data_IF_672134281994
#
_entry.id   IF_672134281994
#
_cell.length_a   1.000
_cell.length_b   1.000
_cell.length_c   1.000
_cell.angle_alpha   90.00
_cell.angle_beta   90.00
_cell.angle_gamma   90.00
#
_symmetry.space_group_name_H-M   'P 1'
#
loop_
_entity.id
_entity.type
_entity.pdbx_description
1 polymer ?
#
# COMPACT_ATOMS: atom_id res chain seq x y z
N UNK A 1 -21.60 -12.66 -25.66
CA UNK A 1 -21.00 -12.93 -24.04
C UNK A 1 -20.12 -13.01 -24.26
N UNK A 2 -19.33 -11.72 -23.93
CA UNK A 2 -17.48 -11.35 -24.36
C UNK A 2 -17.53 -11.21 -22.84
N UNK A 3 -16.68 -12.39 -22.27
CA UNK A 3 -15.93 -12.46 -22.00
C UNK A 3 -14.77 -10.97 -20.92
N UNK A 4 -14.83 -10.58 -20.17
CA UNK A 4 -14.53 -9.21 -19.80
C UNK A 4 -12.69 -9.54 -19.55
N UNK A 5 -11.84 -9.17 -19.77
CA UNK A 5 -10.69 -9.29 -19.89
C UNK A 5 -9.89 -9.30 -18.58
N UNK A 6 -10.38 -8.86 -17.50
CA UNK A 6 -10.02 -9.22 -15.99
C UNK A 6 -10.21 -11.14 -15.58
N UNK A 7 -11.38 -11.65 -16.53
CA UNK A 7 -11.79 -12.74 -16.24
C UNK A 7 -10.76 -14.04 -16.81
N UNK A 8 -10.53 -13.13 -18.01
CA UNK A 8 -9.35 -13.99 -18.97
C UNK A 8 -8.28 -14.61 -18.30
N UNK A 9 -7.37 -13.04 -17.66
CA UNK A 9 -6.15 -13.58 -17.11
C UNK A 9 -6.43 -14.32 -15.69
N UNK A 10 -7.77 -14.46 -14.71
CA UNK A 10 -7.69 -14.98 -13.92
C UNK A 10 -7.53 -16.28 -14.30
N UNK A 11 -8.03 -17.15 -15.34
CA UNK A 11 -8.15 -18.29 -16.27
C UNK A 11 -6.90 -18.54 -16.40
N UNK A 12 -6.38 -17.31 -16.98
CA UNK A 12 -5.13 -18.17 -17.58
C UNK A 12 -3.64 -18.24 -16.45
N UNK A 13 -4.22 -16.68 -15.51
CA UNK A 13 -2.97 -17.01 -14.04
C UNK A 13 -3.65 -18.61 -13.63
N UNK A 14 -4.68 -18.97 -13.27
CA UNK A 14 -4.89 -20.09 -12.63
C UNK A 14 -4.94 -21.07 -13.38
N UNK A 15 -4.89 -21.51 -14.39
CA UNK A 15 -4.17 -22.73 -15.60
C UNK A 15 -2.83 -22.76 -14.81
N UNK A 16 -1.77 -21.24 -15.22
CA UNK A 16 -0.32 -21.89 -15.40
C UNK A 16 -0.41 -21.81 -13.78
N UNK A 17 -1.01 -21.98 -12.42
CA UNK A 17 -0.71 -22.41 -11.16
C UNK A 17 -0.88 -23.53 -11.13
N UNK A 18 -1.89 -24.39 -11.82
CA UNK A 18 -2.64 -25.95 -11.72
C UNK A 18 -0.86 -26.48 -12.45
N UNK A 19 -1.02 -26.54 -13.59
CA UNK A 19 0.06 -26.86 -14.53
C UNK A 19 1.56 -26.77 -13.57
N UNK A 20 2.07 -25.90 -13.02
CA UNK A 20 3.29 -25.47 -12.26
C UNK A 20 3.31 -26.53 -11.49
N UNK A 21 1.89 -26.77 -10.43
CA UNK A 21 1.95 -27.65 -9.19
C UNK A 21 1.43 -29.07 -10.20
N UNK A 22 1.17 -29.48 -10.70
CA UNK A 22 0.56 -30.53 -11.60
C UNK A 22 2.33 -31.14 -11.86
N UNK A 23 3.19 -29.96 -12.34
CA UNK A 23 4.40 -30.71 -12.57
C UNK A 23 5.18 -30.98 -11.52
N UNK A 24 5.11 -30.17 -10.41
CA UNK A 24 6.03 -30.62 -9.07
C UNK A 24 5.29 -32.17 -8.65
N UNK A 25 3.97 -32.26 -8.58
CA UNK A 25 3.70 -33.49 -8.22
C UNK A 25 4.71 -35.09 -9.38
N UNK A 26 3.84 -34.19 -10.81
CA UNK A 26 4.99 -35.24 -11.28
C UNK A 26 6.64 -35.75 -11.04
N UNK A 27 6.91 -34.52 -10.68
CA UNK A 27 8.27 -34.43 -10.33
C UNK A 27 8.49 -35.58 -9.27
N UNK A 28 7.95 -35.16 -8.35
CA UNK A 28 7.83 -36.39 -7.05
C UNK A 28 7.35 -38.13 -7.42
N UNK A 29 6.44 -37.61 -8.22
CA UNK A 29 6.15 -39.27 -8.63
C UNK A 29 7.39 -39.93 -9.41
N UNK A 30 7.65 -38.94 -10.01
CA UNK A 30 9.35 -39.51 -10.87
C UNK A 30 10.12 -40.26 -10.16
N UNK A 31 10.50 -38.96 -9.28
CA UNK A 31 11.56 -39.04 -7.86
C UNK A 31 11.17 -40.59 -7.43
N UNK A 32 9.77 -40.89 -7.30
CA UNK A 32 9.48 -42.21 -5.75
C UNK A 32 9.72 -43.74 -7.00
N UNK A 33 9.42 -43.41 -8.12
CA UNK A 33 9.74 -44.76 -9.24
C UNK A 33 11.17 -44.31 -9.76
N UNK A 34 11.83 -44.01 -9.31
CA UNK A 34 13.34 -43.71 -10.31
C UNK A 34 13.22 -43.45 -11.37
N UNK A 35 12.76 -42.64 -12.12
CA UNK A 35 12.14 -41.93 -13.37
C UNK A 35 13.46 -41.01 -13.90
N UNK A 36 14.03 -40.49 -14.52
CA UNK A 36 14.20 -39.48 -15.06
C UNK A 36 13.73 -38.07 -14.99
N UNK A 37 14.34 -37.53 -13.94
CA UNK A 37 13.45 -36.12 -13.47
C UNK A 37 13.62 -35.15 -14.46
N UNK A 38 13.20 -34.20 -14.91
CA UNK A 38 13.08 -33.11 -15.83
C UNK A 38 12.57 -31.89 -15.27
N UNK A 39 13.35 -30.65 -15.01
CA UNK A 39 13.45 -29.72 -14.22
C UNK A 39 12.03 -29.19 -15.00
N UNK A 40 11.27 -27.84 -14.44
CA UNK A 40 10.12 -27.51 -14.88
C UNK A 40 10.22 -26.87 -15.99
N UNK A 41 10.12 -26.55 -16.82
CA UNK A 41 10.09 -25.63 -18.13
C UNK A 41 9.91 -24.32 -18.10
N UNK A 42 10.97 -23.58 -18.67
CA UNK A 42 10.24 -22.12 -17.97
C UNK A 42 9.13 -21.85 -18.69
N UNK A 43 8.72 -21.93 -20.17
CA UNK A 43 7.18 -21.70 -20.63
C UNK A 43 5.80 -22.11 -19.81
N UNK A 44 6.35 -22.68 -18.97
CA UNK A 44 4.88 -23.34 -17.94
C UNK A 44 4.87 -22.04 -17.45
N UNK A 45 5.72 -21.08 -16.85
CA UNK A 45 5.39 -20.50 -15.71
C UNK A 45 4.91 -18.99 -17.20
N UNK A 46 4.01 -18.33 -16.83
CA UNK A 46 3.81 -17.50 -18.11
C UNK A 46 4.12 -15.96 -17.17
N UNK A 47 4.82 -14.74 -17.58
CA UNK A 47 5.70 -13.97 -17.28
C UNK A 47 4.64 -12.76 -16.20
N UNK A 48 3.39 -13.28 -16.72
CA UNK A 48 2.18 -12.49 -16.60
C UNK A 48 1.76 -13.14 -16.05
N UNK A 49 1.47 -14.26 -15.19
CA UNK A 49 0.60 -14.69 -14.12
C UNK A 49 1.23 -14.34 -13.18
N UNK A 50 0.60 -14.36 -11.66
CA UNK A 50 1.02 -14.02 -10.26
C UNK A 50 2.38 -14.72 -10.27
N UNK A 51 2.25 -15.57 -10.26
CA UNK A 51 3.86 -16.63 -10.06
C UNK A 51 4.87 -16.08 -10.62
N UNK A 52 5.08 -15.86 -11.86
CA UNK A 52 5.52 -15.40 -12.93
C UNK A 52 6.29 -13.61 -12.16
N UNK A 53 5.34 -12.93 -11.67
CA UNK A 53 5.11 -11.41 -11.33
C UNK A 53 6.09 -11.67 -9.94
N UNK A 54 6.07 -13.15 -9.23
CA UNK A 54 6.30 -12.95 -7.38
C UNK A 54 7.97 -13.56 -7.70
N UNK A 55 7.78 -14.27 -8.94
CA UNK A 55 9.29 -14.86 -9.13
C UNK A 55 10.46 -13.53 -9.61
N UNK A 56 10.01 -12.82 -10.82
CA UNK A 56 10.84 -12.00 -10.94
C UNK A 56 10.78 -10.37 -9.95
N UNK A 57 9.75 -9.91 -9.03
CA UNK A 57 9.93 -8.74 -8.08
C UNK A 57 10.36 -9.41 -7.15
N UNK A 58 11.10 -11.27 -6.28
CA UNK A 58 11.55 -11.28 -5.41
C UNK A 58 12.90 -11.88 -5.85
N UNK A 59 13.06 -12.06 -7.16
CA UNK A 59 13.99 -12.34 -7.64
C UNK A 59 14.48 -14.13 -6.95
N UNK A 60 13.41 -14.56 -7.55
CA UNK A 60 13.58 -16.04 -7.07
C UNK A 60 14.42 -16.86 -7.88
N UNK A 61 14.74 -17.71 -7.25
CA UNK A 61 16.16 -18.79 -8.44
C UNK A 61 14.61 -19.68 -8.28
N UNK A 62 15.03 -20.63 -9.47
CA UNK A 62 14.31 -22.20 -9.77
C UNK A 62 14.09 -23.09 -8.73
N UNK A 63 14.93 -23.49 -7.70
CA UNK A 63 14.98 -24.00 -6.50
C UNK A 63 13.96 -23.11 -5.31
N UNK A 64 14.52 -21.88 -4.87
CA UNK A 64 13.13 -21.53 -4.38
C UNK A 64 11.83 -21.18 -4.35
N UNK A 65 11.62 -21.29 -5.90
CA UNK A 65 10.32 -20.99 -7.05
C UNK A 65 9.70 -22.71 -6.76
N UNK A 66 10.69 -23.66 -6.25
CA UNK A 66 10.33 -25.05 -6.67
C UNK A 66 9.77 -25.43 -5.76
N UNK A 67 10.11 -25.09 -4.30
CA UNK A 67 10.12 -25.11 -2.71
C UNK A 67 8.80 -24.33 -2.59
N UNK A 68 8.86 -22.93 -2.96
CA UNK A 68 7.47 -22.58 -2.95
C UNK A 68 6.22 -23.05 -3.95
N UNK A 69 6.63 -24.00 -4.67
CA UNK A 69 5.46 -24.13 -5.66
C UNK A 69 5.21 -25.51 -4.84
N UNK A 70 5.73 -26.63 -4.13
CA UNK A 70 5.83 -27.68 -3.15
C UNK A 70 4.71 -27.21 -1.98
N UNK A 71 5.01 -26.03 -1.55
CA UNK A 71 4.03 -25.97 -0.48
C UNK A 71 3.00 -25.33 -1.16
N UNK A 72 2.75 -24.76 -2.02
CA UNK A 72 1.54 -24.40 -2.79
C UNK A 72 0.74 -25.30 -3.15
N UNK A 73 1.30 -26.68 -3.98
CA UNK A 73 0.74 -27.62 -4.60
C UNK A 73 0.30 -28.60 -3.02
N UNK A 74 0.69 -28.61 -1.88
CA UNK A 74 -0.04 -29.36 -0.89
C UNK A 74 -1.02 -28.81 -0.26
N UNK A 75 -1.37 -27.41 -0.47
CA UNK A 75 -2.67 -26.77 -0.37
C UNK A 75 -4.07 -26.67 -1.37
N UNK A 76 -3.64 -27.60 -2.60
CA UNK A 76 -4.53 -27.43 -3.91
C UNK A 76 -4.53 -28.99 -4.16
N UNK A 77 -3.47 -30.23 -3.77
CA UNK A 77 -3.70 -31.52 -4.30
C UNK A 77 -3.74 -32.27 -3.69
N UNK A 78 -4.70 -32.47 -2.55
CA UNK A 78 -4.73 -33.53 -1.53
C UNK A 78 -4.13 -34.91 -1.63
N UNK A 79 -3.42 -35.20 -2.87
CA UNK A 79 -2.46 -36.96 -2.73
C UNK A 79 -1.06 -36.71 -2.58
N UNK A 80 -0.61 -34.77 -2.40
CA UNK A 80 0.42 -34.53 -2.34
C UNK A 80 0.69 -34.43 -0.93
N UNK A 81 0.16 -34.68 -0.01
CA UNK A 81 0.32 -35.29 1.51
C UNK A 81 1.14 -36.50 1.89
N UNK A 82 0.51 -37.51 1.05
CA UNK A 82 0.91 -39.12 0.65
C UNK A 82 2.55 -39.03 -0.17
N UNK A 83 2.48 -38.28 -0.88
CA UNK A 83 3.69 -38.63 -1.71
C UNK A 83 5.03 -37.84 -0.61
N UNK A 84 4.66 -36.65 -0.14
CA UNK A 84 5.69 -36.03 1.06
C UNK A 84 5.78 -37.39 1.98
N UNK A 85 4.98 -38.11 2.30
CA UNK A 85 5.23 -39.04 3.63
C UNK A 85 6.12 -40.11 3.05
N UNK A 86 5.88 -40.92 1.35
CA UNK A 86 6.65 -41.54 0.68
C UNK A 86 7.90 -41.47 0.42
N UNK A 87 8.18 -40.28 0.55
CA UNK A 87 9.55 -39.59 0.05
C UNK A 87 10.08 -39.54 1.09
N UNK A 88 9.69 -39.13 2.25
CA UNK A 88 10.59 -39.02 3.92
C UNK A 88 10.51 -40.30 4.52
N UNK A 89 9.58 -41.35 3.75
CA UNK A 89 10.10 -42.89 4.70
C UNK A 89 9.18 -42.84 5.80
N UNK A 90 8.72 -41.77 6.41
CA UNK A 90 8.24 -41.54 6.96
C UNK A 90 6.39 -41.06 7.44
N UNK A 91 5.23 -42.03 7.37
CA UNK A 91 3.46 -41.67 7.33
C UNK A 91 3.54 -40.18 8.09
N UNK A 92 4.34 -39.89 9.04
CA UNK A 92 3.93 -38.97 10.03
C UNK A 92 4.32 -37.75 9.18
N UNK A 93 5.42 -37.88 8.46
CA UNK A 93 5.94 -36.70 7.34
C UNK A 93 5.35 -36.59 6.04
N UNK A 94 4.01 -36.06 6.27
CA UNK A 94 2.93 -35.71 5.12
C UNK A 94 3.09 -34.25 5.07
N UNK A 95 3.99 -33.66 5.28
CA UNK A 95 3.85 -32.19 4.56
C UNK A 95 5.71 -31.66 3.95
N UNK A 96 5.76 -30.88 3.43
CA UNK A 96 6.97 -30.32 2.68
C UNK A 96 8.01 -29.47 3.85
N UNK A 97 9.21 -30.09 3.54
CA UNK A 97 10.36 -29.77 4.42
C UNK A 97 11.41 -29.12 3.81
N UNK A 98 12.45 -28.68 4.40
CA UNK A 98 13.70 -28.38 3.65
C UNK A 98 14.43 -29.50 3.23
N UNK A 99 14.35 -30.29 4.10
CA UNK A 99 15.29 -31.53 3.95
C UNK A 99 14.58 -32.43 2.57
N UNK A 100 13.32 -32.23 2.53
CA UNK A 100 13.22 -33.15 1.31
C UNK A 100 13.09 -32.49 0.16
N UNK A 101 13.32 -30.78 -0.07
CA UNK A 101 13.62 -29.69 -0.77
C UNK A 101 15.10 -29.86 -1.41
N UNK A 102 15.74 -30.28 -0.77
CA UNK A 102 17.24 -29.93 -0.80
C UNK A 102 17.39 -31.50 -1.03
N UNK A 103 16.72 -32.62 -0.92
CA UNK A 103 17.12 -34.29 -1.12
C UNK A 103 16.66 -34.30 -2.25
N UNK A 104 15.29 -33.44 -3.25
CA UNK A 104 14.66 -33.77 -3.88
C UNK A 104 14.38 -32.68 -5.59
N UNK A 105 14.74 -31.58 -5.07
CA UNK A 105 14.57 -30.48 -6.33
C UNK A 105 16.37 -30.46 -7.22
N UNK A 106 16.29 -29.88 -8.14
CA UNK A 106 17.82 -29.30 -8.76
C UNK A 106 18.23 -28.54 -8.60
N UNK A 107 19.72 -27.98 -8.42
CA UNK A 107 19.97 -27.01 -7.99
C UNK A 107 19.92 -26.76 -6.45
N UNK A 108 19.96 -27.65 -5.80
CA UNK A 108 19.78 -27.76 -4.18
C UNK A 108 20.72 -26.57 -3.71
N UNK A 109 20.47 -25.74 -2.69
CA UNK A 109 20.98 -24.47 -2.01
C UNK A 109 20.76 -24.48 -0.88
N UNK A 110 21.81 -24.55 0.36
CA UNK A 110 21.56 -24.33 1.76
C UNK A 110 21.72 -23.04 2.24
N UNK A 111 21.51 -22.04 1.27
CA UNK A 111 21.10 -20.58 1.39
C UNK A 111 19.92 -20.50 1.65
N UNK A 112 19.22 -21.59 1.04
CA UNK A 112 17.65 -21.42 1.49
C UNK A 112 17.40 -21.28 2.99
N UNK A 113 18.45 -21.98 4.11
CA UNK A 113 18.40 -21.83 5.46
C UNK A 113 18.33 -20.57 5.98
N UNK A 114 18.96 -19.34 5.17
CA UNK A 114 19.43 -18.15 5.36
C UNK A 114 17.94 -17.19 5.78
N UNK A 115 18.14 -16.80 7.14
CA UNK A 115 17.03 -15.15 7.02
C UNK A 115 17.05 -14.58 5.96
N UNK A 116 17.95 -14.38 5.38
CA UNK A 116 18.30 -13.22 4.05
C UNK A 116 17.79 -13.56 2.93
N UNK A 117 17.49 -15.33 2.90
CA UNK A 117 16.85 -15.77 1.56
C UNK A 117 15.90 -15.13 1.11
N UNK A 118 15.63 -14.78 0.47
CA UNK A 118 13.80 -14.24 -0.33
C UNK A 118 12.70 -15.09 -0.31
N UNK A 119 12.75 -16.63 0.27
CA UNK A 119 11.66 -17.16 0.39
C UNK A 119 11.64 -16.81 2.49
N UNK A 120 12.23 -16.17 3.11
CA UNK A 120 12.45 -16.15 4.04
C UNK A 120 12.26 -14.61 4.76
N UNK A 121 13.09 -13.78 4.10
CA UNK A 121 13.12 -12.57 4.05
C UNK A 121 11.58 -12.08 3.47
N UNK A 122 11.18 -12.22 2.62
CA UNK A 122 9.90 -11.63 2.18
C UNK A 122 8.53 -12.08 2.83
N UNK A 123 8.68 -13.65 3.82
CA UNK A 123 7.92 -14.39 4.57
C UNK A 123 7.06 -14.73 3.73
N UNK A 124 7.62 -15.66 2.19
CA UNK A 124 6.85 -16.21 1.25
C UNK A 124 6.38 -17.47 2.00
N UNK A 125 7.13 -18.18 2.99
CA UNK A 125 6.71 -19.13 3.45
C UNK A 125 6.90 -19.22 4.90
N UNK A 126 5.81 -19.96 5.55
CA UNK A 126 5.71 -20.34 7.26
C UNK A 126 6.89 -21.41 7.67
N UNK A 127 7.80 -21.07 8.55
CA UNK A 127 8.71 -21.98 8.72
C UNK A 127 8.13 -22.53 10.46
N UNK A 128 7.60 -23.58 10.23
CA UNK A 128 6.89 -24.32 11.63
C UNK A 128 7.81 -24.55 12.70
N UNK A 129 7.55 -25.47 14.05
CA UNK A 129 8.54 -26.16 14.96
C UNK A 129 9.01 -27.30 14.30
N UNK A 130 9.73 -27.64 14.16
CA UNK A 130 10.74 -28.84 14.17
C UNK A 130 11.61 -28.93 14.86
N UNK A 131 12.16 -30.43 15.00
CA UNK A 131 13.30 -30.96 15.67
C UNK A 131 14.59 -29.86 15.34
N UNK A 132 14.78 -30.03 14.03
CA UNK A 132 15.61 -29.46 13.55
C UNK A 132 14.94 -28.28 12.44
N UNK A 133 15.78 -27.28 11.86
CA UNK A 133 15.10 -26.29 10.99
C UNK A 133 15.27 -27.13 9.35
N UNK A 134 15.60 -28.08 9.22
CA UNK A 134 15.42 -28.54 8.00
C UNK A 134 14.40 -29.86 8.04
N UNK A 135 13.89 -30.29 9.19
CA UNK A 135 12.76 -30.84 9.16
C UNK A 135 11.40 -30.43 9.69
N UNK A 136 11.69 -28.73 9.91
CA UNK A 136 10.27 -28.28 10.12
C UNK A 136 9.70 -28.10 9.20
N UNK A 137 8.22 -28.13 9.07
CA UNK A 137 6.79 -27.83 8.35
C UNK A 137 7.10 -27.03 7.89
N UNK A 138 7.26 -26.97 6.43
CA UNK A 138 6.89 -25.87 5.76
C UNK A 138 5.58 -25.28 5.03
N UNK A 139 4.69 -24.11 4.90
CA UNK A 139 3.93 -23.58 4.53
C UNK A 139 4.01 -22.60 3.74
N UNK A 140 2.80 -22.46 2.86
CA UNK A 140 2.75 -21.29 2.30
C UNK A 140 1.93 -20.02 3.05
N UNK A 141 3.00 -18.94 2.95
CA UNK A 141 1.96 -17.73 3.68
C UNK A 141 0.90 -17.46 3.30
N UNK A 142 -0.45 -17.72 3.93
CA UNK A 142 -1.64 -17.37 3.71
C UNK A 142 -2.19 -16.44 2.16
N UNK A 143 -1.44 -15.32 2.58
CA UNK A 143 -1.36 -14.11 1.69
C UNK A 143 -1.12 -14.12 0.15
N UNK A 144 0.24 -14.52 0.34
CA UNK A 144 1.16 -15.15 -0.75
C UNK A 144 0.15 -16.31 -1.76
N UNK A 145 -0.28 -17.16 -1.13
CA UNK A 145 -1.60 -18.48 -1.75
C UNK A 145 -2.49 -17.38 -2.32
N UNK A 146 -2.99 -16.41 -1.49
CA UNK A 146 -4.07 -15.86 -2.11
C UNK A 146 -3.94 -14.83 -3.47
N UNK A 147 -2.86 -14.35 -3.34
CA UNK A 147 -1.90 -13.62 -4.47
C UNK A 147 -1.92 -14.30 -5.56
N UNK A 148 -1.31 -15.88 -5.60
CA UNK A 148 -0.95 -16.55 -6.36
C UNK A 148 -2.49 -17.38 -7.46
N UNK A 149 -3.27 -17.46 -6.37
CA UNK A 149 -4.92 -17.37 -6.75
C UNK A 149 -5.16 -16.46 -7.71
N UNK A 150 -4.71 -15.33 -7.50
CA UNK A 150 -5.16 -14.28 -8.48
C UNK A 150 -6.56 -12.86 -7.29
N UNK A 151 -6.42 -12.89 -5.81
CA UNK A 151 -7.66 -12.52 -5.57
C UNK A 151 -6.43 -11.37 -4.78
N UNK A 152 -7.62 -10.32 -4.21
CA UNK A 152 -7.00 -9.33 -3.27
C UNK A 152 -6.75 -9.27 -1.84
N UNK A 153 -5.40 -9.20 -1.56
CA UNK A 153 -4.91 -9.61 -0.38
C UNK A 153 -4.31 -8.52 0.16
N UNK A 154 -4.61 -8.69 1.11
CA UNK A 154 -3.90 -7.29 2.29
C UNK A 154 -3.25 -8.29 3.42
N UNK A 155 -2.09 -7.68 3.64
CA UNK A 155 -0.71 -7.95 4.79
C UNK A 155 -1.74 -8.15 6.06
N UNK A 156 -2.14 -9.48 7.19
CA UNK A 156 -3.39 -9.41 7.80
C UNK A 156 -2.67 -8.68 9.18
N UNK A 157 -1.25 -9.07 9.42
CA UNK A 157 -0.34 -7.65 10.27
C UNK A 157 -0.38 -6.46 9.74
N UNK A 158 -0.51 -6.21 8.86
CA UNK A 158 -0.54 -4.41 8.47
C UNK A 158 -1.49 -4.35 8.98
N UNK A 159 -2.72 -4.62 8.30
CA UNK A 159 -4.18 -4.40 8.75
C UNK A 159 -4.97 -3.65 9.97
N UNK A 160 -3.96 -3.22 11.03
CA UNK A 160 -4.20 -2.97 12.33
C UNK A 160 -3.83 -1.38 11.88
N UNK A 161 -3.14 -0.73 11.31
CA UNK A 161 -2.46 0.14 11.20
C UNK A 161 -2.14 0.99 10.03
N UNK A 162 -2.32 0.35 8.79
CA UNK A 162 -2.40 0.47 7.53
C UNK A 162 -3.82 0.13 6.64
N UNK A 163 -4.17 1.49 6.25
CA UNK A 163 -5.65 1.20 6.12
C UNK A 163 -5.73 2.04 4.71
N UNK A 164 -6.97 2.00 3.63
CA UNK A 164 -6.94 3.27 1.92
C UNK A 164 -7.39 4.17 2.83
N UNK A 165 -7.24 5.14 1.70
CA UNK A 165 -7.53 6.67 1.74
C UNK A 165 -8.47 6.65 2.13
N UNK A 166 -8.90 7.59 3.47
CA UNK A 166 -10.60 7.48 3.72
C UNK A 166 -11.54 8.60 3.11
N UNK A 167 -12.68 7.77 2.82
CA UNK A 167 -13.53 8.19 1.61
C UNK A 167 -13.97 9.75 1.57
N UNK A 168 -13.87 10.26 2.80
CA UNK A 168 -14.34 11.75 3.17
C UNK A 168 -12.88 12.34 2.87
N UNK A 169 -11.57 12.21 2.32
CA UNK A 169 -10.68 13.07 1.62
C UNK A 169 -10.56 12.59 0.27
N UNK A 170 -10.92 11.80 -0.46
CA UNK A 170 -11.54 10.80 -1.96
C UNK A 170 -11.44 12.28 -2.66
N UNK A 171 -12.24 13.65 -2.60
CA UNK A 171 -13.04 14.17 -3.31
C UNK A 171 -12.50 15.91 -3.12
N UNK A 172 -11.11 15.88 -2.30
CA UNK A 172 -10.94 17.28 -1.94
C UNK A 172 -9.86 17.75 -3.26
N UNK A 173 -10.48 18.64 -4.03
CA UNK A 173 -9.66 18.81 -4.94
C UNK A 173 -8.23 20.10 -4.94
N UNK A 174 -7.61 19.76 -5.86
CA UNK A 174 -6.07 20.22 -5.43
C UNK A 174 -6.44 21.97 -6.12
N UNK A 175 -6.01 23.00 -4.88
CA UNK A 175 -5.36 23.94 -5.41
C UNK A 175 -3.91 24.30 -6.46
N UNK A 176 -4.72 24.90 -7.36
CA UNK A 176 -3.22 25.09 -8.61
C UNK A 176 -1.64 25.22 -8.00
N UNK A 177 -1.27 25.71 -6.78
CA UNK A 177 -0.31 25.43 -5.84
C UNK A 177 0.39 24.23 -5.69
N UNK A 178 -0.85 23.33 -5.14
CA UNK A 178 -0.84 22.12 -4.82
C UNK A 178 -1.09 21.26 -5.63
N UNK A 179 -1.01 21.44 -6.94
CA UNK A 179 -1.51 20.47 -8.10
C UNK A 179 0.34 20.75 -8.54
N UNK A 180 0.60 22.08 -8.81
CA UNK A 180 2.21 22.13 -9.48
C UNK A 180 2.90 21.09 -8.57
N UNK A 181 3.01 21.02 -7.21
CA UNK A 181 3.91 20.13 -5.97
C UNK A 181 3.14 18.72 -6.74
N UNK A 182 2.33 18.35 -7.16
CA UNK A 182 1.48 17.09 -7.18
C UNK A 182 2.43 16.76 -8.70
N UNK A 183 2.12 17.15 -9.83
CA UNK A 183 3.04 17.44 -11.06
C UNK A 183 4.47 16.93 -10.58
N UNK A 184 5.06 18.03 -9.98
CA UNK A 184 6.88 17.95 -9.65
C UNK A 184 6.71 16.46 -9.17
N UNK A 185 6.20 15.85 -7.93
CA UNK A 185 6.57 14.42 -7.71
C UNK A 185 5.98 13.30 -8.32
N UNK A 186 4.83 13.07 -9.63
CA UNK A 186 4.69 12.49 -10.57
C UNK A 186 6.19 12.49 -11.37
N UNK A 187 6.78 13.55 -12.32
CA UNK A 187 7.60 13.84 -12.52
C UNK A 187 9.13 13.29 -12.10
N UNK A 188 8.90 13.42 -11.08
CA UNK A 188 10.12 12.83 -10.35
C UNK A 188 10.55 10.97 -10.38
N UNK A 189 9.11 10.77 -10.14
CA UNK A 189 8.98 9.24 -10.18
C UNK A 189 8.97 8.90 -11.30
N UNK A 190 8.48 9.52 -12.40
CA UNK A 190 8.27 8.97 -13.89
C UNK A 190 9.55 8.59 -13.84
N UNK A 191 10.63 9.57 -13.94
CA UNK A 191 12.14 9.03 -14.73
C UNK A 191 13.19 8.58 -13.90
N UNK A 192 12.60 8.08 -13.10
CA UNK A 192 13.71 7.13 -12.49
C UNK A 192 13.93 5.42 -12.89
N UNK A 193 14.97 5.58 -12.93
CA UNK A 193 15.20 4.02 -13.73
C UNK A 193 16.09 2.95 -12.52
N UNK A 194 15.74 3.12 -11.24
CA UNK A 194 16.38 2.32 -10.09
C UNK A 194 15.37 2.18 -8.71
N UNK A 195 16.12 3.32 -7.98
CA UNK A 195 15.29 3.39 -6.58
C UNK A 195 14.36 4.51 -6.37
N UNK A 196 13.39 4.50 -5.86
CA UNK A 196 12.48 5.65 -5.85
C UNK A 196 12.71 6.42 -4.36
N UNK A 197 12.60 7.41 -4.36
CA UNK A 197 13.23 8.42 -3.50
C UNK A 197 11.79 8.35 -2.41
N UNK A 198 11.83 8.76 -1.43
CA UNK A 198 11.10 9.24 -0.46
C UNK A 198 10.85 10.85 -0.63
N UNK A 199 9.73 10.80 -0.80
CA UNK A 199 9.03 12.25 -0.91
C UNK A 199 8.32 12.83 0.20
N UNK A 200 8.97 13.79 0.49
CA UNK A 200 8.34 14.39 1.50
C UNK A 200 7.36 15.45 1.65
N UNK A 201 6.42 16.18 2.30
CA UNK A 201 5.47 16.61 2.41
C UNK A 201 5.55 17.48 3.50
N UNK A 202 6.27 19.02 3.63
CA UNK A 202 6.05 19.79 5.16
C UNK A 202 5.38 21.10 4.94
N UNK A 203 5.06 21.31 6.03
CA UNK A 203 4.17 22.16 6.28
C UNK A 203 2.85 21.98 5.94
N UNK A 204 2.08 23.05 5.38
CA UNK A 204 0.75 23.07 5.23
C UNK A 204 -0.74 22.23 6.06
N UNK A 205 -1.63 22.36 5.48
CA UNK A 205 -3.10 21.17 6.22
C UNK A 205 -2.74 19.71 5.99
N UNK A 206 -2.70 19.11 6.38
CA UNK A 206 -3.19 17.29 6.94
C UNK A 206 -3.64 17.09 5.51
N UNK A 207 -4.78 17.62 4.97
CA UNK A 207 -5.50 17.28 4.06
C UNK A 207 -5.33 17.67 2.59
N UNK A 208 -4.34 18.52 2.68
CA UNK A 208 -3.51 19.23 1.27
C UNK A 208 -2.22 18.20 0.79
N UNK A 209 -2.15 17.66 2.19
CA UNK A 209 -0.95 16.54 1.55
C UNK A 209 -1.66 15.24 1.40
N UNK A 210 -2.70 14.72 2.01
CA UNK A 210 -3.50 13.55 1.50
C UNK A 210 -3.89 13.59 0.48
N UNK A 211 -4.45 15.30 -0.13
CA UNK A 211 -4.40 15.35 -1.95
C UNK A 211 -3.90 15.30 -2.43
N UNK A 212 -2.66 15.97 -2.34
CA UNK A 212 -1.28 15.65 -2.98
C UNK A 212 -0.87 14.11 -3.27
N UNK A 213 -1.12 13.54 -2.11
CA UNK A 213 -0.36 12.01 -2.25
C UNK A 213 -1.67 11.50 -3.21
N UNK A 214 -2.52 11.48 -2.94
CA UNK A 214 -4.08 10.95 -3.79
C UNK A 214 -3.63 11.37 -5.17
N UNK A 215 -3.14 12.48 -5.59
CA UNK A 215 -3.67 13.05 -7.30
C UNK A 215 -1.98 12.19 -7.72
N UNK A 216 -0.79 11.80 -6.91
CA UNK A 216 0.26 11.06 -7.21
C UNK A 216 0.28 9.94 -7.42
N UNK A 217 -0.80 9.45 -6.54
CA UNK A 217 -1.00 7.61 -6.80
C UNK A 217 -2.53 7.23 -7.97
N UNK A 218 -2.99 8.13 -8.18
CA UNK A 218 -3.68 8.46 -9.34
C UNK A 218 -3.65 8.34 -10.80
N UNK A 219 -2.48 9.33 -10.74
CA UNK A 219 -1.49 9.52 -12.43
C UNK A 219 -0.20 8.52 -12.42
N UNK A 220 -0.20 8.14 -11.22
CA UNK A 220 1.42 6.97 -11.73
C UNK A 220 0.24 5.46 -11.13
N UNK A 221 -0.92 5.41 -10.82
CA UNK A 221 -1.74 3.73 -10.96
C UNK A 221 -1.17 3.04 -9.97
N UNK A 222 -0.74 3.87 -8.66
CA UNK A 222 -0.82 2.81 -7.13
C UNK A 222 -1.74 3.03 -6.45
N UNK A 223 -2.15 1.82 -5.75
CA UNK A 223 -3.34 2.11 -4.96
C UNK A 223 -2.19 2.86 -3.19
N UNK A 224 -3.64 4.08 -2.81
CA UNK A 224 -2.28 4.84 -1.77
C UNK A 224 -3.46 3.92 -0.05
N UNK A 225 -2.21 4.11 0.40
CA UNK A 225 -2.41 3.40 1.53
C UNK A 225 -1.85 4.74 2.92
N UNK A 226 -2.37 4.32 3.78
CA UNK A 226 -1.57 5.31 4.72
C UNK A 226 -1.46 4.72 5.90
N UNK A 227 -0.44 5.31 6.92
CA UNK A 227 0.19 4.73 8.02
C UNK A 227 0.51 5.87 8.78
N UNK A 228 0.32 5.62 10.33
CA UNK A 228 0.00 6.39 11.12
C UNK A 228 1.49 6.26 11.48
N UNK A 229 2.66 7.35 11.55
CA UNK A 229 4.37 6.64 12.11
C UNK A 229 4.20 6.29 14.08
N UNK A 230 3.52 6.79 14.48
CA UNK A 230 2.99 6.19 15.89
C UNK A 230 3.02 4.93 16.30
N UNK A 231 2.63 4.04 15.52
CA UNK A 231 2.97 2.36 15.27
C UNK A 231 4.74 2.33 15.28
N UNK A 232 5.08 3.40 14.63
CA UNK A 232 7.02 3.16 14.36
C UNK A 232 7.30 3.62 15.85
N UNK A 233 6.70 3.56 17.25
CA UNK A 233 7.20 3.79 18.71
C UNK A 233 7.56 2.06 19.16
N UNK A 234 7.70 0.96 18.54
CA UNK A 234 7.66 0.23 19.19
C UNK A 234 9.64 -0.20 18.83
N UNK A 235 10.07 -1.78 18.90
CA UNK A 235 11.43 -2.01 19.07
C UNK A 235 12.08 -2.21 17.87
N UNK A 236 13.35 -1.63 17.05
CA UNK A 236 14.13 -1.85 15.79
C UNK A 236 13.74 -2.92 15.61
N UNK A 237 13.66 -4.36 15.94
CA UNK A 237 13.22 -5.71 15.21
C UNK A 237 11.57 -5.47 15.00
N UNK A 238 10.63 -4.89 15.58
CA UNK A 238 9.37 -4.96 15.30
C UNK A 238 9.22 -4.18 13.47
N UNK A 239 9.86 -2.69 13.66
CA UNK A 239 10.46 -1.83 12.61
C UNK A 239 10.62 -2.45 11.20
N UNK A 240 11.84 -3.18 11.58
CA UNK A 240 12.39 -3.89 10.57
C UNK A 240 10.85 -5.33 9.72
N UNK A 241 10.51 -5.94 10.70
CA UNK A 241 9.58 -6.32 10.03
C UNK A 241 8.26 -6.17 9.55
N UNK A 242 7.59 -4.53 10.21
CA UNK A 242 7.02 -3.72 9.74
C UNK A 242 7.27 -3.46 8.14
N UNK A 243 8.20 -2.76 8.03
CA UNK A 243 8.82 -2.62 6.71
C UNK A 243 8.42 -3.32 5.73
N UNK A 244 9.69 -4.99 6.20
CA UNK A 244 9.61 -5.89 5.06
C UNK A 244 7.96 -6.36 4.96
N UNK A 245 6.79 -6.60 5.75
CA UNK A 245 5.65 -6.91 5.15
C UNK A 245 4.81 -5.24 4.25
N UNK A 246 5.92 -4.21 4.80
CA UNK A 246 5.32 -3.50 4.34
C UNK A 246 5.36 -3.22 2.42
N UNK A 247 6.49 -3.43 2.17
CA UNK A 247 7.67 -3.26 1.24
C UNK A 247 7.02 -4.33 0.05
N UNK A 248 6.92 -5.97 0.83
CA UNK A 248 6.00 -7.09 0.24
C UNK A 248 4.87 -6.65 -0.35
N UNK A 249 4.02 -6.24 0.34
CA UNK A 249 2.94 -6.04 -0.06
C UNK A 249 2.81 -4.44 -0.83
N UNK A 250 3.45 -3.38 -1.30
CA UNK A 250 3.52 -2.43 -1.91
C UNK A 250 4.43 -3.22 -3.25
N UNK A 251 5.02 -3.89 -2.98
CA UNK A 251 5.66 -4.52 -4.38
C UNK A 251 5.25 -5.34 -5.47
N UNK A 252 3.82 -6.16 -4.35
CA UNK A 252 3.04 -7.41 -5.04
C UNK A 252 1.50 -6.53 -5.44
N UNK A 253 1.03 -5.56 -5.32
CA UNK A 253 -0.01 -4.62 -5.57
C UNK A 253 -0.03 -3.28 -5.96
N UNK A 254 1.31 -3.08 -6.32
CA UNK A 254 1.31 -1.66 -6.87
C UNK A 254 1.32 -0.51 -5.78
N UNK A 255 1.65 -0.52 -4.55
CA UNK A 255 0.84 0.40 -3.44
C UNK A 255 1.57 1.54 -3.57
N UNK A 256 1.17 2.92 -3.16
CA UNK A 256 1.92 3.98 -2.64
C UNK A 256 2.29 3.77 -0.90
N UNK A 257 2.71 4.59 -0.22
CA UNK A 257 2.81 4.47 1.32
C UNK A 257 2.42 6.13 1.45
N UNK A 258 1.62 6.55 2.44
CA UNK A 258 1.34 7.69 2.77
C UNK A 258 1.69 8.04 4.13
N UNK A 259 2.98 7.96 4.96
CA UNK A 259 3.12 7.80 6.27
C UNK A 259 2.78 9.19 6.52
N UNK A 260 1.86 9.05 7.77
CA UNK A 260 1.58 10.57 9.01
C UNK A 260 2.33 10.59 9.98
N UNK A 261 3.65 11.52 9.78
CA UNK A 261 4.11 11.88 11.32
C UNK A 261 3.47 13.18 11.62
N UNK A 262 2.46 14.08 11.24
CA UNK A 262 1.75 14.84 11.89
C UNK A 262 1.72 15.05 13.25
N UNK A 263 0.69 13.97 13.42
CA UNK A 263 0.52 13.16 15.17
C UNK A 263 1.71 13.12 15.96
N UNK A 264 3.04 13.16 15.19
CA UNK A 264 3.88 12.73 16.24
C UNK A 264 5.06 14.53 16.35
N UNK A 265 5.03 14.52 17.67
CA UNK A 265 5.96 15.01 18.40
C UNK A 265 7.53 14.86 17.94
N UNK A 266 8.25 14.86 16.80
CA UNK A 266 9.07 15.17 16.01
C UNK A 266 10.49 15.76 16.66
N UNK A 267 10.12 16.10 17.59
CA UNK A 267 11.18 16.56 19.02
C UNK A 267 11.61 15.12 19.93
N UNK A 268 11.03 14.30 20.25
CA UNK A 268 11.82 13.13 20.73
C UNK A 268 12.37 12.51 19.96
N UNK A 269 13.76 12.52 20.43
CA UNK A 269 15.09 11.72 19.45
C UNK A 269 15.11 10.29 19.15
N UNK A 270 14.20 9.66 19.77
CA UNK A 270 13.47 8.36 19.62
C UNK A 270 12.85 8.12 18.27
N UNK A 271 11.32 8.58 18.95
CA UNK A 271 10.61 8.54 17.68
C UNK A 271 11.06 9.08 16.19
N UNK A 272 12.02 10.25 16.32
CA UNK A 272 12.56 10.73 15.12
C UNK A 272 13.60 9.73 14.32
N UNK A 273 14.52 9.22 15.37
CA UNK A 273 15.10 7.92 14.63
C UNK A 273 14.23 6.68 14.27
N UNK A 274 13.21 6.55 14.75
CA UNK A 274 12.56 5.11 14.15
C UNK A 274 12.15 5.42 13.39
N UNK A 275 11.02 6.39 12.88
CA UNK A 275 11.08 7.36 11.58
C UNK A 275 11.76 7.25 10.81
N UNK A 276 13.31 7.43 10.83
CA UNK A 276 14.20 7.44 9.85
C UNK A 276 14.85 6.49 9.43
N UNK A 277 14.68 5.57 10.63
CA UNK A 277 15.07 4.09 10.07
C UNK A 277 13.84 3.21 9.57
N UNK A 278 12.89 3.67 9.39
CA UNK A 278 12.09 3.01 9.02
C UNK A 278 12.06 3.62 7.62
N UNK A 279 12.25 4.84 7.24
CA UNK A 279 12.24 5.46 5.61
C UNK A 279 13.43 4.74 4.67
N UNK A 280 14.39 5.21 5.57
CA UNK A 280 16.06 4.93 5.28
C UNK A 280 15.91 3.41 4.54
N UNK A 281 16.33 3.42 3.20
CA UNK A 281 16.82 2.26 2.07
C UNK A 281 15.20 2.02 2.10
N UNK A 282 14.07 2.31 2.13
CA UNK A 282 13.02 2.07 1.56
C UNK A 282 12.95 1.52 0.02
N UNK A 283 12.61 0.51 -0.27
CA UNK A 283 12.40 0.21 -1.72
C UNK A 283 11.24 0.25 -2.15
N UNK A 284 10.46 0.83 -2.09
CA UNK A 284 9.00 1.11 -2.40
C UNK A 284 8.82 2.66 -2.55
N UNK A 285 7.92 2.83 -3.10
CA UNK A 285 7.35 4.55 -3.09
C UNK A 285 6.75 4.96 -2.17
N UNK A 286 7.20 5.89 -1.31
CA UNK A 286 6.40 6.82 -0.20
C UNK A 286 6.61 7.93 -0.02
N UNK A 287 5.29 8.37 0.31
CA UNK A 287 5.70 9.99 0.68
C UNK A 287 5.02 9.93 2.46
N UNK A 288 6.09 11.16 2.83
CA UNK A 288 6.24 10.96 4.33
C UNK A 288 5.40 12.34 4.05
N UNK A 289 4.32 12.90 5.49
CA UNK A 289 3.45 13.96 5.89
C UNK A 289 4.20 14.00 7.36
N UNK A 290 4.89 15.10 7.07
CA UNK A 290 5.35 16.45 8.45
C UNK A 290 5.18 17.26 8.47
N UNK A 291 4.98 18.30 10.13
CA UNK A 291 5.26 19.79 10.00
C UNK A 291 6.54 19.90 9.60
N UNK A 292 7.60 19.75 10.46
CA UNK A 292 9.02 19.91 10.58
C UNK A 292 9.78 18.62 9.26
N UNK A 293 10.90 19.55 8.65
CA UNK A 293 11.69 18.24 7.69
C UNK A 293 12.43 17.33 8.68
N UNK A 294 12.14 16.46 8.27
CA UNK A 294 13.21 14.91 8.80
C UNK A 294 14.45 14.88 8.14
N UNK A 295 15.19 14.82 9.36
CA UNK A 295 16.55 14.77 9.74
C UNK A 295 16.94 13.20 9.56
N UNK A 296 16.78 12.74 8.07
CA UNK A 296 17.55 11.70 7.77
C UNK A 296 19.02 11.41 7.30
N UNK A 297 20.15 10.32 7.85
CA UNK A 297 21.03 10.13 7.41
C UNK A 297 21.94 10.18 6.04
N UNK A 298 20.69 9.52 4.74
CA UNK A 298 21.15 9.44 3.71
C UNK A 298 20.37 10.01 2.80
N UNK A 299 21.16 10.46 1.96
CA UNK A 299 19.72 12.00 0.95
C UNK A 299 19.31 10.99 -0.05
N UNK A 300 18.08 10.45 0.46
CA UNK A 300 16.96 9.53 -0.17
C UNK A 300 15.91 9.97 0.44
N UNK A 301 15.44 10.99 1.03
CA UNK A 301 14.05 12.46 1.24
C UNK A 301 14.05 13.74 0.28
N UNK A 302 13.23 13.36 -0.68
CA UNK A 302 13.17 14.67 -1.60
C UNK A 302 12.14 15.65 -0.59
N UNK A 303 12.48 16.94 -0.35
CA UNK A 303 11.69 17.51 0.70
C UNK A 303 10.59 18.88 0.21
N UNK A 304 9.04 18.90 -0.18
CA UNK A 304 8.34 20.25 -0.87
C UNK A 304 7.83 20.75 0.64
N UNK A 305 8.20 21.77 0.62
CA UNK A 305 6.85 22.48 1.49
C UNK A 305 5.71 22.88 1.15
N UNK A 306 4.79 22.60 1.93
CA UNK A 306 3.41 22.89 1.09
C UNK A 306 3.05 24.56 1.09
N UNK A 307 2.82 25.27 0.63
CA UNK A 307 2.47 26.80 0.84
C UNK A 307 0.66 26.27 1.31
N UNK A 308 0.37 27.23 2.39
CA UNK A 308 -0.93 27.67 2.61
C UNK A 308 -1.43 28.59 0.92
N UNK A 309 -2.88 27.97 1.61
CA UNK A 309 -3.80 29.07 -0.07
C UNK A 309 -3.69 29.97 0.03
N UNK A 310 -2.86 30.77 -1.40
CA UNK A 310 -3.00 32.52 -1.85
C UNK A 310 -4.29 32.69 -1.74
N UNK A 311 -4.38 34.30 -1.61
CA UNK A 311 -5.32 35.15 -1.53
C UNK A 311 -6.76 34.85 -2.67
N UNK A 312 -6.20 34.64 -4.03
CA UNK A 312 -6.64 34.01 -5.44
C UNK A 312 -7.38 32.53 -5.26
N UNK A 313 -6.60 32.08 -5.32
CA UNK A 313 -7.17 30.37 -4.53
C UNK A 313 -8.10 29.99 -3.70
N UNK A 314 -8.06 30.71 -2.11
CA UNK A 314 -9.27 30.83 -1.51
C UNK A 314 -10.76 31.61 -1.95
N UNK A 315 -10.38 32.61 -2.55
CA UNK A 315 -11.67 33.04 -3.60
C UNK A 315 -12.28 31.95 -4.88
N UNK A 316 -11.27 31.15 -5.05
CA UNK A 316 -11.78 30.29 -6.02
C UNK A 316 -12.77 29.32 -5.42
N UNK A 317 -11.94 28.56 -4.29
CA UNK A 317 -12.90 28.21 -3.66
C UNK A 317 -14.01 28.06 -2.79
N UNK A 318 -14.32 29.48 -2.30
CA UNK A 318 -15.07 29.95 -1.61
C UNK A 318 -16.21 30.05 -2.84
N UNK A 319 -16.18 30.35 -4.06
CA UNK A 319 -16.71 30.89 -5.28
C UNK A 319 -17.36 29.36 -5.61
N UNK A 320 -16.52 28.27 -5.59
CA UNK A 320 -17.46 26.86 -5.97
C UNK A 320 -18.18 26.41 -5.15
N UNK A 321 -17.82 26.44 -3.76
CA UNK A 321 -18.88 25.98 -2.94
C UNK A 321 -20.49 27.04 -2.60
N UNK A 322 -20.53 28.48 -3.02
CA UNK A 322 -21.38 29.25 -2.77
C UNK A 322 -22.07 29.05 -4.21
N UNK A 323 -22.70 28.87 -4.89
CA UNK A 323 -24.15 28.80 -5.49
C UNK A 323 -23.69 30.12 -6.32
N UNK A 324 -24.04 30.84 -7.37
CA UNK A 324 -24.04 32.16 -8.39
C UNK A 324 -24.98 33.08 -7.82
N UNK A 325 -26.00 32.62 -7.14
CA UNK A 325 -26.62 33.83 -6.35
C UNK A 325 -26.08 34.72 -5.49
N UNK A 326 -25.20 34.70 -5.15
CA UNK A 326 -24.41 35.23 -3.74
C UNK A 326 -23.27 36.88 -4.55
N UNK A 327 -23.82 37.35 -5.66
CA UNK A 327 -23.09 38.80 -5.71
C UNK A 327 -23.09 39.41 -4.54
N UNK A 328 -23.83 39.84 -3.78
CA UNK A 328 -23.79 40.38 -2.38
C UNK A 328 -22.86 40.14 -1.52
N UNK A 329 -22.52 38.46 -1.60
CA UNK A 329 -20.98 38.12 -0.46
C UNK A 329 -19.54 38.31 -1.07
N UNK A 330 -19.73 38.48 -2.33
CA UNK A 330 -18.31 38.58 -3.08
C UNK A 330 -17.56 39.82 -1.80
N UNK A 331 -18.21 40.90 -1.13
CA UNK A 331 -16.92 42.04 -0.85
C UNK A 331 -17.06 41.64 0.42
N UNK A 332 -17.72 40.47 1.21
CA UNK A 332 -17.50 40.01 2.80
C UNK A 332 -16.60 38.83 2.49
N UNK A 333 -16.23 38.31 1.71
CA UNK A 333 -15.35 36.86 1.26
C UNK A 333 -14.23 37.87 1.36
N UNK A 334 -13.84 38.62 0.05
CA UNK A 334 -12.98 39.41 -0.21
C UNK A 334 -12.21 40.08 1.42
N UNK A 335 -12.65 40.39 2.15
CA UNK A 335 -12.42 40.96 3.45
C UNK A 335 -11.83 39.86 3.90
N UNK A 336 -12.62 38.70 4.20
CA UNK A 336 -12.66 37.52 5.23
C UNK A 336 -11.44 37.07 5.09
N UNK A 337 -11.24 36.69 3.55
CA UNK A 337 -9.95 36.25 2.76
C UNK A 337 -8.63 36.78 3.36
N UNK A 338 -8.69 38.43 3.21
CA UNK A 338 -7.67 39.56 3.42
C UNK A 338 -7.03 39.34 5.14
N UNK A 339 -7.80 38.97 5.88
CA UNK A 339 -7.92 38.91 7.62
C UNK A 339 -7.81 37.19 7.81
N UNK A 340 -7.77 36.39 7.34
CA UNK A 340 -7.78 35.02 7.56
C UNK A 340 -6.81 34.01 6.44
N UNK A 341 -6.12 33.29 6.88
CA UNK A 341 -5.96 32.78 5.51
C UNK A 341 -6.64 31.14 6.01
N UNK A 342 -7.57 30.96 5.07
CA UNK A 342 -8.57 29.66 5.64
C UNK A 342 -8.42 28.36 4.98
N UNK A 343 -7.83 27.10 5.71
CA UNK A 343 -7.95 26.29 4.60
C UNK A 343 -9.54 25.31 3.94
N UNK A 344 -9.09 24.70 2.63
CA UNK A 344 -9.94 24.50 1.83
C UNK A 344 -11.70 23.80 2.89
N UNK A 345 -11.03 22.74 3.57
CA UNK A 345 -11.75 22.37 4.38
C UNK A 345 -12.86 23.12 5.56
N UNK A 346 -11.99 24.12 6.08
CA UNK A 346 -12.40 25.36 7.05
C UNK A 346 -13.55 26.85 5.87
N UNK A 347 -13.05 26.28 5.10
CA UNK A 347 -13.90 27.18 3.61
C UNK A 347 -15.24 26.29 3.16
N UNK A 348 -14.98 24.57 3.28
CA UNK A 348 -16.01 24.01 2.46
C UNK A 348 -16.96 23.94 4.28
N UNK A 349 -16.71 23.76 5.66
CA UNK A 349 -17.67 23.62 6.44
C UNK A 349 -18.47 24.64 6.56
N UNK A 350 -17.70 26.11 6.67
CA UNK A 350 -18.12 27.38 6.84
C UNK A 350 -19.49 27.48 5.34
N UNK A 351 -19.42 27.10 4.43
CA UNK A 351 -19.85 26.85 3.12
C UNK A 351 -21.56 26.15 3.40
N UNK A 352 -21.28 25.12 3.91
CA UNK A 352 -22.11 23.98 4.68
C UNK A 352 -23.05 24.51 5.86
N UNK A 353 -22.04 25.06 6.89
CA UNK A 353 -22.81 25.84 8.05
C UNK A 353 -24.34 26.66 7.23
N UNK A 354 -23.70 28.08 6.12
CA UNK A 354 -24.26 28.64 6.19
C UNK A 354 -25.39 28.12 5.38
N UNK A 355 -25.60 27.24 4.50
CA UNK A 355 -26.61 26.50 3.75
C UNK A 355 -27.87 25.96 4.59
N UNK A 356 -26.95 25.66 5.80
CA UNK A 356 -27.78 25.12 6.68
C UNK A 356 -28.92 25.58 7.46
N UNK A 357 -27.88 27.14 7.60
CA UNK A 357 -28.81 27.97 8.49
C UNK A 357 -29.59 28.73 7.33
N UNK A 358 -29.80 28.95 6.19
CA UNK A 358 -30.66 29.25 5.21
C UNK A 358 -31.44 28.42 5.15
N UNK A 359 -31.34 27.30 5.32
CA UNK A 359 -32.73 26.59 5.20
C UNK A 359 -33.27 26.87 6.50
N UNK A 360 -32.72 26.80 7.54
CA UNK A 360 -33.60 26.70 8.77
C UNK A 360 -34.52 28.07 8.37
N UNK A 361 -34.02 29.00 8.09
CA UNK A 361 -34.39 30.19 8.07
C UNK A 361 -35.93 30.21 7.16
N UNK A 362 -35.62 29.86 5.82
CA UNK A 362 -36.71 29.55 4.78
C UNK A 362 -37.82 28.42 5.84
N UNK A 363 -36.98 28.07 6.38
CA UNK A 363 -38.56 27.17 7.21
C UNK A 363 -38.95 28.11 8.19
N UNK A 364 -38.24 28.63 8.87
CA UNK A 364 -38.66 29.69 10.28
C UNK A 364 -39.71 31.28 9.14
N UNK A 365 -39.09 31.40 7.86
CA UNK A 365 -39.46 32.69 6.68
C UNK A 365 -41.41 32.09 6.49
N UNK A 366 -41.38 30.75 6.12
CA UNK A 366 -42.82 30.15 5.94
C UNK A 366 -43.83 30.35 7.09
N UNK A 367 -43.53 30.63 8.33
CA UNK A 367 -44.06 31.02 9.82
C UNK A 367 -44.21 32.71 10.09
N UNK A 368 -43.17 33.12 9.65
CA UNK A 368 -43.74 34.75 9.85
C UNK A 368 -42.99 35.43 8.79
N UNK A 369 -43.34 36.50 8.07
CA UNK A 369 -42.46 37.11 7.59
C UNK A 369 -41.98 38.25 7.61
N UNK A 370 -42.08 39.22 8.57
CA UNK A 370 -41.60 40.66 8.81
C UNK A 370 -40.30 40.61 9.56
N UNK A 371 -38.96 39.75 9.49
CA UNK A 371 -37.85 40.37 9.93
C UNK A 371 -36.79 40.40 8.58
N UNK A 372 -36.70 40.53 7.67
CA UNK A 372 -36.14 40.06 6.71
C UNK A 372 -34.67 40.87 6.08
N UNK A 373 -34.68 42.46 6.80
CA UNK A 373 -33.59 43.01 6.66
C UNK A 373 -32.50 43.54 7.80
N UNK A 374 -33.29 43.13 8.84
CA UNK A 374 -32.04 43.21 10.12
C UNK A 374 -31.03 41.93 10.46
N UNK A 375 -32.12 40.75 10.23
CA UNK A 375 -30.90 40.11 10.72
C UNK A 375 -29.46 39.24 10.35
N UNK A 376 -29.44 39.54 8.38
CA UNK A 376 -28.59 39.95 7.67
C UNK A 376 -27.33 40.25 8.05
N UNK A 377 -27.60 41.36 8.48
CA UNK A 377 -26.33 42.22 9.53
C UNK A 377 -25.61 41.36 10.61
N UNK A 378 -26.57 40.97 10.85
CA UNK A 378 -25.98 39.89 12.30
C UNK A 378 -25.03 38.77 12.02
N UNK A 379 -25.31 38.31 11.07
CA UNK A 379 -24.35 36.99 10.81
C UNK A 379 -23.04 37.33 10.62
N UNK A 380 -22.60 38.57 10.57
CA UNK A 380 -20.98 38.97 10.07
C UNK A 380 -20.45 39.81 11.47
N UNK A 381 -21.23 39.88 12.53
CA UNK A 381 -20.35 40.15 13.86
C UNK A 381 -19.78 39.17 14.78
N UNK A 382 -18.64 38.77 14.26
CA UNK A 382 -17.61 37.43 14.81
C UNK A 382 -16.29 38.35 14.71
#
# INVERSE_FOLDING_TARGET
>A
MKTSPISHWHQENFATLINATNYIRQYLENKLEGKALKPLPPDVILPTSALGRLCHIFNLTEFERDILLLCTALEIDPNLADLCAKLQGNPQLNYPTFALALATFPQASWCVLSPQNPLQCWRLIEIGTGLTLTQAPLRIEPNILSYLLGEVTFDRQLLGFVYPLPSYLEEIPLAPSQEAIAEQLVTIWSNISSSSPTLQLCGGELTAKYAIAKAVSVRLGFDLHVMSATVLSQTPNDIYQIKQRWEREALLNNSLLLLDCDEILLNEPKVTYLVSQFVENLQTPAIVCSEERLQTKHNHVISFDIPQLSYQEQIEIWATHLDTEVDGLKLEITKLVSQFNLSYKTIQAACQQLKTQKSKLKIEDSTHPTLHTEHLKKLWDF
#
